data_IF_732013274253
#
_entry.id   IF_732013274253
#
_cell.length_a   1.000
_cell.length_b   1.000
_cell.length_c   1.000
_cell.angle_alpha   90.00
_cell.angle_beta   90.00
_cell.angle_gamma   90.00
#
_symmetry.space_group_name_H-M   'P 1'
#
loop_
_entity.id
_entity.type
_entity.pdbx_description
1 polymer ?
#
# COMPACT_ATOMS: atom_id res chain seq x y z
N UNK A 1 -6.75 21.50 12.97
CA UNK A 1 -6.85 20.66 12.17
C UNK A 1 -5.36 20.47 11.30
N UNK A 2 -5.27 19.38 10.88
CA UNK A 2 -3.69 18.99 10.65
C UNK A 2 -4.40 18.15 9.69
N UNK A 3 -4.17 17.97 8.25
CA UNK A 3 -4.64 17.41 7.07
C UNK A 3 -3.79 16.51 7.45
N UNK A 4 -4.01 15.46 7.61
CA UNK A 4 -2.81 13.74 7.57
C UNK A 4 -3.50 13.50 6.16
N UNK A 5 -2.65 13.97 4.95
CA UNK A 5 -2.64 13.14 3.74
C UNK A 5 -2.01 11.81 3.68
N UNK A 6 -3.17 11.05 4.01
CA UNK A 6 -3.32 9.56 3.78
C UNK A 6 -2.42 9.30 2.52
N UNK A 7 -0.86 8.86 3.05
CA UNK A 7 -0.47 8.10 1.85
C UNK A 7 -0.82 6.48 2.14
N UNK A 8 -1.56 5.42 1.53
CA UNK A 8 -1.56 4.36 1.91
C UNK A 8 -0.13 3.87 1.06
N UNK A 9 0.60 3.40 1.90
CA UNK A 9 2.13 2.66 0.89
C UNK A 9 2.11 1.44 0.84
N UNK A 10 0.88 0.53 1.83
CA UNK A 10 0.81 -0.80 1.75
C UNK A 10 -0.42 -1.31 1.37
N UNK A 11 -0.58 -1.62 0.39
CA UNK A 11 -1.84 -2.46 0.03
C UNK A 11 -2.01 -3.49 0.60
N UNK A 12 -3.08 -3.39 1.65
CA UNK A 12 -3.93 -4.10 2.89
C UNK A 12 -4.89 -3.61 2.54
N UNK A 13 -6.12 -4.24 2.05
CA UNK A 13 -7.52 -3.83 2.05
C UNK A 13 -8.99 -4.56 2.69
N UNK A 14 -9.46 -4.43 3.48
CA UNK A 14 -10.83 -5.43 3.70
C UNK A 14 -12.13 -5.09 2.21
N UNK A 15 -12.98 -5.95 2.17
CA UNK A 15 -14.08 -5.93 1.61
C UNK A 15 -14.91 -6.05 2.63
N UNK A 16 -15.95 -5.25 2.57
CA UNK A 16 -17.17 -5.30 3.63
C UNK A 16 -18.38 -5.74 3.31
N UNK A 17 -18.74 -6.21 4.19
CA UNK A 17 -19.81 -7.49 4.48
C UNK A 17 -21.07 -6.37 4.22
N UNK A 18 -22.15 -6.12 3.11
CA UNK A 18 -23.17 -5.86 2.83
C UNK A 18 -24.19 -4.80 4.03
N UNK A 19 -24.55 -5.58 4.95
CA UNK A 19 -24.33 -5.11 6.13
C UNK A 19 -23.83 -3.53 6.53
N UNK A 20 -22.55 -3.48 6.00
CA UNK A 20 -21.98 -1.83 6.66
C UNK A 20 -22.19 -1.21 5.64
N UNK A 21 -22.95 -1.69 4.64
CA UNK A 21 -23.14 -0.31 3.48
C UNK A 21 -23.90 1.03 4.14
N UNK A 22 -24.77 0.57 5.26
CA UNK A 22 -25.70 1.62 6.06
C UNK A 22 -24.56 2.89 6.67
N UNK A 23 -23.44 2.25 6.76
CA UNK A 23 -22.25 3.06 7.29
C UNK A 23 -21.39 3.95 6.51
N UNK A 24 -21.57 3.67 5.53
CA UNK A 24 -20.58 4.02 4.01
C UNK A 24 -21.06 5.26 3.38
N UNK A 25 -20.34 5.79 3.22
CA UNK A 25 -19.98 7.32 2.12
C UNK A 25 -19.11 6.42 0.94
N UNK A 26 -19.28 6.69 -0.16
CA UNK A 26 -18.70 6.14 -1.62
C UNK A 26 -18.41 7.25 -1.60
N UNK A 27 -16.68 7.52 -2.07
CA UNK A 27 -16.28 8.44 -2.69
C UNK A 27 -15.46 7.92 -4.03
N UNK A 28 -15.49 8.98 -4.84
CA UNK A 28 -14.86 8.59 -5.95
C UNK A 28 -13.11 9.72 -6.15
N UNK A 29 -12.90 8.40 -6.02
CA UNK A 29 -11.06 9.70 -6.74
C UNK A 29 -10.47 10.49 -5.43
N UNK A 30 -9.13 10.70 -5.14
CA UNK A 30 -9.24 11.52 -4.25
C UNK A 30 -9.56 13.23 -4.93
N UNK A 31 -9.41 13.96 -3.81
CA UNK A 31 -9.93 15.57 -3.50
C UNK A 31 -9.29 16.26 -5.20
N UNK A 32 -8.03 15.62 -5.40
CA UNK A 32 -7.12 16.57 -6.44
C UNK A 32 -7.27 16.31 -7.57
N UNK A 33 -8.46 15.15 -8.14
CA UNK A 33 -8.12 14.79 -9.95
C UNK A 33 -8.97 15.14 -10.61
N UNK A 34 -10.22 16.01 -10.39
CA UNK A 34 -11.27 16.34 -11.00
C UNK A 34 -11.39 15.60 -12.16
N UNK A 35 -12.02 14.43 -12.23
CA UNK A 35 -12.37 13.33 -13.26
C UNK A 35 -13.08 13.70 -14.41
N UNK A 36 -12.98 13.07 -15.78
CA UNK A 36 -14.06 13.44 -16.65
C UNK A 36 -14.98 12.37 -16.70
N UNK A 37 -14.85 11.27 -16.18
CA UNK A 37 -15.93 10.20 -16.08
C UNK A 37 -16.13 9.63 -14.25
N UNK A 38 -17.19 9.41 -14.33
CA UNK A 38 -17.22 8.74 -13.24
C UNK A 38 -17.39 7.25 -12.54
N UNK A 39 -16.75 7.01 -12.25
CA UNK A 39 -16.43 5.15 -11.59
C UNK A 39 -17.29 4.19 -12.27
N UNK A 40 -16.38 3.20 -12.53
CA UNK A 40 -16.67 1.46 -12.58
C UNK A 40 -16.79 1.62 -11.05
N UNK A 41 -17.53 0.04 -11.29
CA UNK A 41 -18.09 -0.40 -9.91
C UNK A 41 -16.40 -0.85 -9.33
N UNK A 42 -15.44 -1.33 -9.95
CA UNK A 42 -14.35 -2.28 -9.76
C UNK A 42 -13.42 -0.74 -8.78
N UNK A 43 -13.60 0.46 -8.94
CA UNK A 43 -12.70 0.85 -7.99
C UNK A 43 -13.02 1.90 -7.23
N UNK A 44 -14.12 1.73 -6.16
CA UNK A 44 -14.66 2.71 -5.79
C UNK A 44 -14.32 1.87 -4.13
N UNK A 45 -13.53 3.32 -3.66
CA UNK A 45 -13.09 3.65 -2.29
C UNK A 45 -14.44 4.05 -0.81
N UNK A 46 -14.66 3.53 -0.30
CA UNK A 46 -15.75 4.08 1.12
C UNK A 46 -14.85 3.81 1.91
N UNK A 47 -15.38 5.41 2.78
CA UNK A 47 -15.23 5.84 3.66
C UNK A 47 -16.31 5.48 4.93
N UNK A 48 -16.16 4.57 5.96
CA UNK A 48 -16.88 3.93 7.10
C UNK A 48 -17.29 4.83 7.59
N UNK A 49 -18.42 5.32 8.27
CA UNK A 49 -18.23 6.44 9.32
C UNK A 49 -18.55 5.21 10.84
N UNK A 50 -17.95 5.29 11.87
CA UNK A 50 -17.81 4.62 12.86
C UNK A 50 -16.91 3.53 13.27
N UNK A 51 -17.24 2.89 13.86
CA UNK A 51 -15.89 1.34 14.42
C UNK A 51 -16.19 -0.06 13.33
N UNK A 52 -14.83 -0.35 12.85
CA UNK A 52 -15.26 -1.37 11.91
C UNK A 52 -15.14 -2.30 13.29
N UNK A 53 -16.05 -3.51 12.77
CA UNK A 53 -15.78 -4.80 13.94
C UNK A 53 -15.64 -6.07 12.67
N UNK A 54 -14.80 -6.77 13.01
CA UNK A 54 -14.04 -7.56 12.26
C UNK A 54 -15.31 -8.55 11.81
N UNK A 55 -15.54 -9.28 13.09
CA UNK A 55 -16.71 -10.16 12.68
C UNK A 55 -17.66 -9.77 12.15
N UNK A 56 -18.31 -9.15 12.02
CA UNK A 56 -19.64 -8.23 11.75
C UNK A 56 -19.36 -7.43 10.44
N UNK A 57 -18.58 -6.52 10.08
CA UNK A 57 -18.62 -6.27 9.01
C UNK A 57 -17.47 -6.44 7.85
N UNK A 58 -16.29 -7.62 8.20
CA UNK A 58 -15.20 -7.81 7.04
C UNK A 58 -15.44 -8.73 6.51
N UNK A 59 -15.64 -9.09 5.21
CA UNK A 59 -16.35 -10.65 4.40
C UNK A 59 -14.38 -11.23 3.88
N UNK A 60 -13.79 -10.03 3.39
CA UNK A 60 -12.54 -10.59 2.63
C UNK A 60 -11.46 -9.52 3.24
N UNK A 61 -10.30 -10.49 3.53
CA UNK A 61 -9.01 -9.56 3.91
C UNK A 61 -7.64 -9.31 2.36
N UNK A 62 -7.76 -8.57 2.11
CA UNK A 62 -6.99 -8.50 0.37
C UNK A 62 -5.57 -8.16 1.12
N UNK A 63 -4.51 -8.53 0.76
CA UNK A 63 -2.92 -8.47 0.86
C UNK A 63 -2.04 -8.38 0.02
N UNK A 64 -0.99 -7.82 0.11
CA UNK A 64 -0.05 -8.36 -1.76
C UNK A 64 0.70 -9.32 -0.88
N UNK A 65 1.21 -10.29 -1.76
CA UNK A 65 1.84 -11.26 -1.89
C UNK A 65 3.57 -11.04 -0.81
N UNK A 66 3.50 -9.84 -1.14
CA UNK A 66 5.50 -9.58 -0.43
C UNK A 66 5.33 -9.40 0.80
N UNK A 67 4.10 -9.99 1.67
CA UNK A 67 3.46 -10.18 3.02
C UNK A 67 3.89 -11.31 3.48
N UNK A 68 3.68 -12.78 2.38
CA UNK A 68 3.73 -13.83 2.73
C UNK A 68 4.98 -14.47 3.21
N UNK A 69 4.55 -14.83 4.48
CA UNK A 69 6.16 -15.66 5.08
C UNK A 69 6.57 -14.48 5.97
N UNK A 70 6.52 -13.39 5.98
CA UNK A 70 6.86 -12.06 6.79
C UNK A 70 5.84 -12.06 8.86
N UNK A 71 6.04 -11.67 9.31
CA UNK A 71 5.54 -11.54 10.90
C UNK A 71 4.59 -10.47 10.35
N UNK A 72 4.55 -9.76 9.57
CA UNK A 72 2.71 -8.94 8.74
C UNK A 72 1.92 -9.78 8.27
N UNK A 73 2.80 -10.90 7.56
CA UNK A 73 1.73 -11.86 6.83
C UNK A 73 0.79 -13.10 7.79
N UNK A 74 1.89 -13.48 8.84
CA UNK A 74 1.42 -13.90 9.62
C UNK A 74 -0.02 -13.92 10.30
N UNK A 75 0.45 -12.55 11.05
CA UNK A 75 -0.63 -11.57 11.48
C UNK A 75 -2.02 -11.73 10.78
N UNK A 76 -1.98 -11.37 9.69
CA UNK A 76 -2.85 -11.13 8.71
C UNK A 76 -3.83 -12.34 8.49
N UNK A 77 -2.80 -13.49 8.62
CA UNK A 77 -3.38 -14.96 8.64
C UNK A 77 -4.39 -15.27 9.76
N UNK A 78 -3.49 -14.90 11.04
CA UNK A 78 -4.20 -15.25 12.36
C UNK A 78 -5.57 -14.63 12.54
N UNK A 79 -5.57 -13.25 11.91
CA UNK A 79 -6.68 -12.70 11.97
C UNK A 79 -7.62 -13.21 10.96
N UNK A 80 -7.36 -13.63 9.92
CA UNK A 80 -8.08 -14.30 8.98
C UNK A 80 -8.64 -15.43 9.94
N UNK A 81 -8.14 -16.39 10.28
CA UNK A 81 -8.39 -17.08 10.96
C UNK A 81 -9.59 -16.77 12.12
N UNK A 82 -9.02 -16.00 13.14
CA UNK A 82 -9.72 -15.78 14.52
C UNK A 82 -11.28 -15.02 14.19
N UNK A 83 -11.19 -14.36 13.02
CA UNK A 83 -12.90 -13.87 12.52
C UNK A 83 -13.73 -14.44 11.30
N UNK A 84 -12.71 -15.39 11.10
CA UNK A 84 -13.76 -16.52 9.91
C UNK A 84 -13.53 -15.40 8.38
N UNK A 85 -12.38 -14.36 8.00
CA UNK A 85 -12.34 -13.81 7.22
C UNK A 85 -11.59 -14.21 5.79
N UNK A 86 -11.95 -14.50 4.86
CA UNK A 86 -11.21 -15.12 3.93
C UNK A 86 -9.78 -14.33 3.17
N UNK A 87 -8.94 -14.93 3.48
CA UNK A 87 -7.42 -13.95 3.02
C UNK A 87 -6.74 -14.64 1.27
N UNK A 88 -7.04 -13.54 0.70
CA UNK A 88 -6.86 -13.07 -0.81
C UNK A 88 -5.72 -12.66 -0.89
N UNK A 89 -4.65 -13.00 -1.61
CA UNK A 89 -3.62 -12.44 -2.27
C UNK A 89 -3.55 -11.91 -3.93
N UNK A 90 -3.42 -10.67 -3.65
CA UNK A 90 -3.50 -9.91 -5.09
C UNK A 90 -2.48 -10.08 -5.72
N UNK A 91 -2.51 -9.65 -7.11
CA UNK A 91 -1.29 -9.30 -8.36
C UNK A 91 -0.55 -8.69 -7.36
N UNK A 92 0.91 -9.07 -6.88
CA UNK A 92 1.59 -7.85 -5.72
C UNK A 92 2.69 -7.42 -7.11
N UNK A 93 3.29 -6.40 -6.60
CA UNK A 93 4.36 -5.82 -7.75
C UNK A 93 5.94 -6.16 -7.34
N UNK A 94 6.89 -6.83 -8.29
CA UNK A 94 8.11 -6.62 -7.94
C UNK A 94 9.25 -5.95 -9.12
N UNK A 95 10.03 -5.08 -8.46
CA UNK A 95 11.24 -4.28 -9.39
C UNK A 95 12.24 -4.27 -8.93
N UNK A 96 13.47 -4.57 -10.08
CA UNK A 96 14.78 -4.60 -9.66
C UNK A 96 15.48 -2.90 -9.13
N UNK A 97 16.21 -2.84 -8.41
CA UNK A 97 16.05 -1.73 -7.77
C UNK A 97 16.93 -0.16 -9.23
N UNK A 98 17.90 -1.75 -9.95
CA UNK A 98 18.40 -0.86 -11.21
C UNK A 98 17.71 -0.73 -12.44
N UNK A 99 16.32 -0.90 -12.34
CA UNK A 99 15.15 -0.93 -13.23
C UNK A 99 14.44 0.31 -12.94
N UNK A 100 14.77 1.08 -12.18
CA UNK A 100 13.85 1.99 -11.12
C UNK A 100 14.27 3.57 -12.62
N UNK A 101 13.33 4.16 -12.42
CA UNK A 101 13.78 5.32 -13.80
C UNK A 101 14.11 6.09 -13.31
N UNK A 102 15.72 7.00 -14.01
CA UNK A 102 16.04 7.82 -14.12
C UNK A 102 15.49 9.47 -13.76
N UNK A 103 14.13 10.14 -14.13
CA UNK A 103 13.47 10.96 -14.68
C UNK A 103 12.16 10.90 -13.80
N UNK A 104 11.90 9.37 -13.31
CA UNK A 104 10.78 10.09 -12.27
C UNK A 104 10.31 11.27 -11.37
N UNK A 105 9.58 11.78 -11.45
CA UNK A 105 9.30 13.19 -10.64
C UNK A 105 10.87 13.63 -10.27
N UNK A 106 12.11 13.56 -11.20
CA UNK A 106 13.67 14.06 -10.58
C UNK A 106 14.17 12.75 -10.47
N UNK A 107 15.65 12.90 -10.47
CA UNK A 107 16.50 12.03 -10.82
C UNK A 107 17.07 11.21 -9.02
N UNK A 108 16.21 11.44 -7.80
CA UNK A 108 16.11 11.01 -6.52
C UNK A 108 15.72 9.37 -6.79
N UNK A 109 14.92 9.17 -7.20
CA UNK A 109 14.28 7.65 -7.41
C UNK A 109 15.41 6.58 -7.31
N UNK A 110 16.55 6.51 -8.19
CA UNK A 110 17.26 5.26 -8.03
C UNK A 110 17.73 5.31 -6.77
N UNK A 111 18.09 6.12 -6.39
CA UNK A 111 19.60 6.35 -4.89
C UNK A 111 18.69 5.55 -3.93
N UNK A 112 17.22 6.00 -3.86
CA UNK A 112 16.11 5.83 -2.65
C UNK A 112 16.13 4.41 -2.78
N UNK A 113 15.87 3.63 -4.14
CA UNK A 113 15.45 2.12 -4.43
C UNK A 113 16.89 1.41 -4.05
N UNK A 114 17.85 1.80 -4.68
CA UNK A 114 19.17 1.37 -4.12
C UNK A 114 19.18 1.24 -2.56
N UNK A 115 18.64 2.57 -1.58
CA UNK A 115 18.83 2.54 -0.43
C UNK A 115 17.99 1.23 0.85
N UNK A 116 16.79 1.39 0.11
CA UNK A 116 16.00 0.54 0.73
C UNK A 116 15.74 -1.08 0.15
N UNK A 117 16.06 -1.47 -1.18
CA UNK A 117 15.99 -2.37 -2.02
C UNK A 117 16.34 -3.56 -1.12
N UNK A 118 15.60 -4.90 -1.12
CA UNK A 118 15.76 -6.02 -0.07
C UNK A 118 15.98 -7.26 -1.35
N UNK A 119 17.83 -7.59 -1.44
CA UNK A 119 18.41 -8.25 -2.53
C UNK A 119 18.43 -7.91 -3.37
N UNK A 120 18.46 -6.61 -4.06
CA UNK A 120 18.63 -5.39 -5.07
C UNK A 120 17.00 -5.48 -5.71
N UNK A 121 15.97 -5.79 -5.02
CA UNK A 121 14.73 -5.85 -5.72
C UNK A 121 13.57 -5.30 -4.39
N UNK A 122 12.92 -4.32 -5.06
CA UNK A 122 11.74 -3.50 -4.69
C UNK A 122 10.26 -3.96 -4.56
N UNK A 123 9.77 -4.37 -3.46
CA UNK A 123 7.96 -4.84 -3.37
C UNK A 123 7.73 -3.82 -2.21
N UNK A 124 6.36 -3.85 -2.58
CA UNK A 124 5.12 -3.08 -1.39
C UNK A 124 5.94 -3.06 0.48
N UNK A 125 6.30 -4.91 0.42
CA UNK A 125 6.94 -5.08 1.36
C UNK A 125 8.27 -3.88 2.17
N UNK A 126 8.93 -3.96 1.15
CA UNK A 126 10.28 -3.08 1.30
C UNK A 126 9.92 -1.43 1.54
N UNK A 127 9.13 -1.43 1.00
CA UNK A 127 8.64 0.28 0.58
C UNK A 127 8.13 0.58 1.94
N UNK A 128 6.85 -0.35 2.72
CA UNK A 128 6.32 -0.85 3.77
C UNK A 128 7.34 -0.47 4.87
N UNK A 129 8.51 -1.04 4.69
CA UNK A 129 9.72 -0.95 6.07
C UNK A 129 10.30 -0.27 5.79
N UNK A 130 10.69 0.37 4.86
CA UNK A 130 11.28 2.05 4.63
C UNK A 130 10.52 3.39 5.27
N UNK A 131 9.28 2.79 5.29
CA UNK A 131 7.98 3.62 5.62
C UNK A 131 8.46 3.71 7.06
N UNK A 132 8.24 2.56 8.02
CA UNK A 132 8.20 2.39 8.66
C UNK A 132 9.26 2.77 9.90
N UNK A 133 10.62 2.26 9.09
CA UNK A 133 12.04 3.09 9.58
C UNK A 133 11.61 4.16 9.60
N UNK A 134 11.75 5.33 8.86
CA UNK A 134 11.61 6.65 8.70
C UNK A 134 10.69 6.99 9.88
N UNK A 135 9.47 6.33 10.27
CA UNK A 135 8.92 6.92 11.51
C UNK A 135 9.26 6.32 12.60
N UNK A 136 10.04 5.35 12.92
CA UNK A 136 10.91 5.41 14.00
C UNK A 136 11.85 5.86 14.54
N UNK A 137 12.60 6.23 13.42
CA UNK A 137 14.53 6.38 13.04
C UNK A 137 14.19 7.58 12.71
N UNK A 138 13.37 8.69 12.38
CA UNK A 138 13.71 9.66 11.25
C UNK A 138 15.13 10.54 11.20
N UNK A 139 15.94 10.14 12.58
CA UNK A 139 17.25 10.75 11.94
C UNK A 139 18.09 10.11 11.11
N UNK A 140 17.61 8.57 10.78
CA UNK A 140 18.48 8.09 9.72
C UNK A 140 18.67 8.35 8.56
N UNK A 141 17.51 9.65 8.92
CA UNK A 141 16.83 9.13 6.91
C UNK A 141 17.28 11.26 7.06
N UNK A 142 17.70 11.78 7.62
CA UNK A 142 18.19 13.71 7.48
C UNK A 142 19.15 13.76 6.39
N UNK A 143 19.69 12.26 5.90
CA UNK A 143 20.42 13.23 4.23
C UNK A 143 19.73 13.50 3.24
N UNK A 144 18.34 12.16 3.04
CA UNK A 144 17.61 12.97 2.21
C UNK A 144 16.31 14.13 2.40
N UNK A 145 16.62 15.02 3.50
CA UNK A 145 15.27 15.89 3.53
C UNK A 145 14.89 15.20 4.74
N UNK A 146 13.48 16.33 5.55
CA UNK A 146 12.77 16.45 6.35
C UNK A 146 11.51 14.62 6.30
N UNK A 147 10.97 14.69 7.43
CA UNK A 147 10.48 13.85 7.29
C UNK A 147 9.18 13.53 6.27
N UNK A 148 8.99 15.07 5.92
CA UNK A 148 7.72 14.63 4.91
C UNK A 148 8.25 14.86 3.33
N UNK A 149 9.12 14.92 3.23
CA UNK A 149 9.98 15.12 2.08
C UNK A 149 10.26 13.35 1.48
N UNK A 150 10.96 13.07 2.71
CA UNK A 150 11.16 11.64 2.61
C UNK A 150 9.85 10.57 2.34
N UNK A 151 8.68 11.00 2.98
CA UNK A 151 7.79 10.49 2.83
C UNK A 151 7.49 10.35 1.52
N UNK A 152 6.94 11.45 0.93
CA UNK A 152 6.69 12.15 -0.82
C UNK A 152 7.65 11.27 -1.91
N UNK A 153 8.71 11.04 -1.33
CA UNK A 153 9.66 10.16 -1.82
C UNK A 153 9.33 8.17 -2.29
N UNK A 154 9.21 8.11 -0.80
CA UNK A 154 8.46 7.00 -0.75
C UNK A 154 7.50 6.58 -1.30
N UNK A 155 6.35 7.29 -1.12
CA UNK A 155 5.21 8.11 -2.30
C UNK A 155 5.50 7.56 -3.85
N UNK A 156 6.40 8.07 -4.20
CA UNK A 156 6.84 8.68 -5.65
C UNK A 156 7.59 6.95 -5.58
N UNK A 157 8.33 5.97 -5.02
CA UNK A 157 8.56 5.16 -5.31
C UNK A 157 7.26 3.88 -5.36
N UNK A 158 6.49 4.01 -4.37
CA UNK A 158 5.44 3.35 -5.03
C UNK A 158 4.35 3.37 -5.97
N UNK A 159 4.44 4.64 -6.51
CA UNK A 159 3.90 4.95 -7.83
C UNK A 159 5.01 3.89 -9.02
N UNK A 160 6.05 4.37 -9.02
CA UNK A 160 7.10 3.43 -9.76
C UNK A 160 6.60 2.28 -9.74
N UNK A 161 6.76 1.48 -8.41
CA UNK A 161 6.43 0.24 -8.44
C UNK A 161 5.41 -0.30 -9.41
N UNK A 162 3.69 0.67 -8.74
CA UNK A 162 3.05 0.26 -9.30
C UNK A 162 2.42 -0.07 -11.31
N UNK A 163 3.45 1.47 -11.46
CA UNK A 163 3.23 1.46 -12.97
C UNK A 163 4.33 0.53 -13.85
N UNK A 164 5.52 0.41 -12.90
CA UNK A 164 6.89 0.02 -14.15
C UNK A 164 7.09 -1.12 -13.63
N UNK A 165 6.65 -2.03 -12.08
CA UNK A 165 6.93 -3.11 -11.80
C UNK A 165 6.29 -4.31 -12.47
N UNK A 166 6.85 -5.62 -12.32
CA UNK A 166 6.14 -7.06 -12.85
C UNK A 166 5.36 -7.60 -11.78
N UNK A 167 4.16 -7.81 -12.29
CA UNK A 167 3.14 -8.71 -11.55
C UNK A 167 3.85 -10.13 -11.26
N UNK A 168 3.89 -10.48 -9.93
CA UNK A 168 4.21 -11.74 -9.06
C UNK A 168 3.02 -12.38 -8.96
N UNK A 169 1.86 -12.71 -10.37
CA UNK A 169 1.08 -13.57 -10.24
C UNK A 169 1.40 -15.20 -9.89
N UNK A 170 0.67 -16.05 -8.88
CA UNK A 170 0.97 -16.79 -8.32
C UNK A 170 2.02 -17.72 -9.46
N UNK A 171 2.97 -18.36 -9.44
CA UNK A 171 3.37 -18.98 -9.98
C UNK A 171 3.22 -20.30 -9.44
N UNK A 172 1.94 -20.85 -8.82
CA UNK A 172 1.48 -22.48 -8.23
C UNK A 172 0.78 -22.94 -9.79
N UNK A 173 2.10 -23.39 -10.27
CA UNK A 173 1.32 -24.52 -11.26
C UNK A 173 1.55 -26.02 -11.28
#
# INVERSE_FOLDING_TARGET
>A
MSDIKYCRIQRISFLLKPNALHRCTFTYGGSQDAPKEMGTYEELETQVHGDIVLDDDVEILVADPSFKGTEIGNYLEQICINYSIELFWHMGFEMRAEEVPSDFRGPSMPSLAKRIASNGNIDASVIGSAVNDLKCNPGLWSDRGNYEEVLQELKSMWHILVRYGKSIADQSN
#
